data_IF_309648064303
#
_entry.id   IF_309648064303
#
_cell.length_a   1.000
_cell.length_b   1.000
_cell.length_c   1.000
_cell.angle_alpha   90.00
_cell.angle_beta   90.00
_cell.angle_gamma   90.00
#
_symmetry.space_group_name_H-M   'P 1'
#
loop_
_entity.id
_entity.type
_entity.pdbx_description
1 polymer ?
#
# COMPACT_ATOMS: atom_id res chain seq x y z
N UNK A 1 21.66 -8.80 -4.91
CA UNK A 1 20.10 -7.74 -5.09
C UNK A 1 19.94 -7.07 -4.00
N UNK A 2 19.82 -5.90 -3.74
CA UNK A 2 19.64 -5.01 -2.49
C UNK A 2 18.31 -4.41 -3.30
N UNK A 3 17.10 -4.83 -2.98
CA UNK A 3 15.78 -4.26 -3.61
C UNK A 3 15.61 -3.29 -2.49
N UNK A 4 14.54 -2.55 -3.40
CA UNK A 4 14.81 -0.73 -2.79
C UNK A 4 13.90 -1.28 -1.28
N UNK A 5 14.42 -0.57 -0.43
CA UNK A 5 13.23 -0.79 1.18
C UNK A 5 11.72 -0.32 1.25
N UNK A 6 11.09 -1.29 1.78
CA UNK A 6 9.64 -1.38 1.68
C UNK A 6 9.68 -0.01 2.95
N UNK A 7 8.84 1.38 2.52
CA UNK A 7 8.74 2.56 3.29
C UNK A 7 7.05 2.28 4.07
N UNK A 8 7.05 2.96 4.97
CA UNK A 8 5.57 2.19 6.14
C UNK A 8 4.57 3.23 5.29
N UNK A 9 4.62 4.34 4.43
CA UNK A 9 3.35 5.31 3.74
C UNK A 9 3.22 4.69 2.72
N UNK A 10 4.53 3.56 1.82
CA UNK A 10 3.60 2.59 0.73
C UNK A 10 2.82 1.54 1.67
N UNK A 11 2.99 0.96 2.56
CA UNK A 11 2.00 -0.10 3.41
C UNK A 11 0.66 0.41 4.17
N UNK A 12 0.90 1.80 4.11
CA UNK A 12 0.03 2.42 4.12
C UNK A 12 -1.20 2.37 3.68
N UNK A 13 -0.64 3.18 2.07
CA UNK A 13 -1.51 3.48 0.97
C UNK A 13 -1.81 2.19 0.62
N UNK A 14 -1.47 1.07 0.51
CA UNK A 14 -2.01 -0.12 0.18
C UNK A 14 -2.65 -1.06 1.47
N UNK A 15 -2.99 -0.18 2.72
CA UNK A 15 -3.53 -0.94 3.44
C UNK A 15 -5.14 -0.14 3.40
N UNK A 16 -4.29 1.49 2.68
CA UNK A 16 -6.44 1.64 2.26
C UNK A 16 -6.97 1.30 1.19
N UNK A 17 -6.17 0.74 -0.07
CA UNK A 17 -6.43 0.34 -0.96
C UNK A 17 -7.52 -0.83 -0.29
N UNK A 18 -6.73 -2.21 0.55
CA UNK A 18 -7.34 -3.35 1.11
C UNK A 18 -8.84 -3.20 2.27
N UNK A 19 -8.73 -1.90 2.39
CA UNK A 19 -9.94 -1.58 3.44
C UNK A 19 -10.99 -0.99 2.83
N UNK A 20 -11.17 -0.67 1.37
CA UNK A 20 -11.91 -0.47 0.05
C UNK A 20 -12.37 -1.65 -0.71
N UNK A 21 -12.26 -2.94 -0.69
CA UNK A 21 -12.33 -4.33 -1.05
C UNK A 21 -12.13 -4.30 -2.58
N UNK A 22 -11.38 -3.59 -2.87
CA UNK A 22 -11.33 -3.24 -4.75
C UNK A 22 -10.76 -4.39 -5.34
N UNK A 23 -10.33 -4.77 -6.51
CA UNK A 23 -10.50 -5.57 -7.46
C UNK A 23 -8.90 -5.63 -7.42
N UNK A 24 -8.30 -6.82 -7.88
CA UNK A 24 -6.94 -6.94 -8.80
C UNK A 24 -6.99 -5.50 -10.16
N UNK A 25 -7.76 -5.70 -11.41
CA UNK A 25 -7.86 -4.76 -11.90
C UNK A 25 -8.11 -3.39 -11.69
N UNK A 26 -8.54 -2.89 -10.70
CA UNK A 26 -8.93 -1.94 -10.09
C UNK A 26 -7.33 -0.34 -10.57
N UNK A 27 -8.17 0.77 -11.13
CA UNK A 27 -7.13 1.58 -11.57
C UNK A 27 -6.80 2.34 -10.22
N UNK A 28 -6.99 2.36 -8.88
CA UNK A 28 -6.53 2.55 -7.64
C UNK A 28 -4.91 2.02 -7.52
N UNK A 29 -4.54 0.40 -8.37
CA UNK A 29 -3.86 -0.33 -7.95
C UNK A 29 -2.27 0.12 -8.91
N UNK A 30 -2.92 0.44 -10.32
CA UNK A 30 -2.20 0.88 -11.09
C UNK A 30 -1.92 2.40 -10.71
N UNK A 31 -2.14 3.31 -10.57
CA UNK A 31 -2.04 4.49 -9.93
C UNK A 31 -0.90 4.43 -8.63
N UNK A 32 -1.11 3.65 -7.80
CA UNK A 32 -0.15 3.50 -6.94
C UNK A 32 1.08 2.79 -7.15
N UNK A 33 0.77 2.31 -8.06
CA UNK A 33 2.08 1.28 -8.63
C UNK A 33 3.19 2.41 -9.27
N UNK A 34 2.40 3.19 -10.02
CA UNK A 34 3.16 4.24 -11.13
C UNK A 34 3.82 5.10 -9.87
N UNK A 35 2.93 5.92 -9.28
CA UNK A 35 3.34 7.13 -8.06
C UNK A 35 4.73 6.36 -6.96
N UNK A 36 4.50 4.96 -7.11
CA UNK A 36 5.97 4.51 -6.08
C UNK A 36 7.05 3.84 -6.80
N UNK A 37 6.85 3.91 -8.18
CA UNK A 37 8.09 3.17 -8.94
C UNK A 37 7.86 1.86 -8.64
N UNK A 38 6.44 1.35 -8.47
CA UNK A 38 6.67 -0.48 -8.13
C UNK A 38 5.45 -1.12 -9.17
N UNK A 39 5.77 -2.39 -8.98
CA UNK A 39 4.92 -3.04 -10.09
C UNK A 39 3.31 -3.36 -9.62
N UNK A 40 2.23 -3.32 -10.33
CA UNK A 40 0.93 -3.47 -9.86
C UNK A 40 0.88 -5.00 -9.39
N UNK A 41 1.43 -6.08 -9.74
CA UNK A 41 1.99 -6.95 -8.99
C UNK A 41 2.31 -6.85 -7.57
N UNK A 42 3.43 -6.48 -7.33
CA UNK A 42 3.88 -5.97 -5.73
C UNK A 42 2.93 -5.24 -5.38
N UNK A 43 2.00 -4.06 -5.49
CA UNK A 43 0.95 -3.59 -4.91
C UNK A 43 -0.08 -4.92 -4.16
N UNK A 44 -0.68 -5.80 -5.38
CA UNK A 44 -1.34 -6.26 -4.99
C UNK A 44 -1.40 -7.65 -4.11
N UNK A 45 0.66 -8.29 -4.06
CA UNK A 45 1.07 -8.72 -3.25
C UNK A 45 1.21 -8.44 -1.98
N UNK A 46 1.49 -7.31 -1.44
CA UNK A 46 1.57 -6.53 -0.28
C UNK A 46 -0.07 -6.59 0.03
N UNK A 47 -0.87 -6.20 -0.42
CA UNK A 47 -1.99 -6.40 0.02
C UNK A 47 -3.01 -7.92 0.42
N UNK A 48 -2.42 -8.20 -0.07
CA UNK A 48 -2.32 -10.22 0.02
C UNK A 48 -1.38 -10.40 1.64
N UNK A 49 -0.49 -9.61 1.58
CA UNK A 49 0.14 -10.24 3.32
C UNK A 49 -0.82 -9.58 4.17
N UNK A 50 -1.22 -8.36 3.96
CA UNK A 50 -2.26 -7.96 4.88
C UNK A 50 -3.44 -8.91 5.34
N UNK A 51 -3.59 -9.29 4.05
CA UNK A 51 -5.15 -10.59 4.60
C UNK A 51 -4.45 -11.66 5.08
N UNK A 52 -3.07 -12.01 4.94
CA UNK A 52 -2.21 -12.38 5.66
C UNK A 52 -2.31 -12.82 6.94
N UNK A 53 -2.54 -11.45 7.30
CA UNK A 53 -2.56 -11.44 8.67
C UNK A 53 -3.82 -10.92 9.80
N UNK A 54 -4.77 -10.50 8.91
CA UNK A 54 -5.99 -10.96 9.23
C UNK A 54 -6.83 -12.29 9.53
N UNK A 55 -7.24 -12.41 10.76
CA UNK A 55 -7.48 -13.65 11.24
C UNK A 55 -9.11 -14.13 10.68
N UNK A 56 -9.74 -12.75 10.28
CA UNK A 56 -10.86 -12.78 10.03
C UNK A 56 -10.66 -13.65 8.49
N UNK A 57 -9.68 -13.64 7.57
CA UNK A 57 -9.57 -13.98 6.42
C UNK A 57 -9.57 -15.60 6.54
N UNK A 58 -10.26 -16.49 5.88
CA UNK A 58 -9.96 -17.83 5.60
C UNK A 58 -8.96 -18.31 5.04
N UNK A 59 -7.78 -17.27 3.79
CA UNK A 59 -7.18 -17.91 3.00
C UNK A 59 -5.70 -17.26 3.81
N UNK A 60 -5.10 -17.80 4.52
CA UNK A 60 -3.42 -16.95 5.17
C UNK A 60 -3.06 -17.22 3.79
N UNK A 61 -2.39 -15.46 3.16
CA UNK A 61 -1.30 -15.44 1.76
C UNK A 61 -0.04 -15.88 2.51
N UNK A 62 1.04 -15.97 1.54
CA UNK A 62 2.51 -16.09 1.85
C UNK A 62 3.01 -15.70 2.81
N UNK A 63 3.51 -16.72 4.05
CA UNK A 63 3.64 -16.83 5.27
C UNK A 63 4.87 -15.79 5.28
N UNK A 64 5.92 -15.12 4.54
CA UNK A 64 7.15 -13.86 4.70
C UNK A 64 6.47 -12.55 4.65
N UNK A 65 5.94 -11.91 5.29
CA UNK A 65 5.02 -10.70 5.35
C UNK A 65 6.20 -9.60 5.89
N UNK A 66 6.63 -8.93 5.51
CA UNK A 66 7.63 -8.02 5.80
C UNK A 66 7.06 -7.13 7.41
N UNK A 67 8.81 -6.76 7.92
CA UNK A 67 8.21 -6.37 9.48
C UNK A 67 7.44 -4.75 9.74
N UNK A 68 7.79 -4.19 8.56
CA UNK A 68 7.05 -2.95 8.51
C UNK A 68 5.64 -3.28 8.08
N UNK A 69 4.82 -4.06 7.39
CA UNK A 69 3.79 -4.39 6.99
C UNK A 69 3.20 -5.43 8.38
N UNK A 70 3.55 -6.16 9.25
CA UNK A 70 3.26 -5.92 10.31
C UNK A 70 3.25 -5.36 11.51
N UNK A 71 4.12 -4.31 11.84
CA UNK A 71 3.84 -3.04 12.49
C UNK A 71 2.88 -2.10 12.42
N UNK A 72 2.74 -1.63 10.66
CA UNK A 72 1.06 -0.82 10.37
C UNK A 72 0.19 -2.29 10.92
N UNK A 73 -0.18 -3.26 10.36
CA UNK A 73 -1.03 -4.22 10.99
C UNK A 73 -1.57 -3.91 12.18
N UNK A 74 -0.93 -4.01 13.13
CA UNK A 74 -0.67 -3.90 14.86
C UNK A 74 -1.29 -2.71 15.12
N UNK A 75 -0.24 -1.80 14.57
CA UNK A 75 -0.96 -0.90 15.09
C UNK A 75 -2.46 -0.54 14.48
N UNK A 76 -2.95 -0.85 13.16
CA UNK A 76 -4.26 -0.88 12.73
C UNK A 76 -5.28 -1.52 13.32
N UNK A 77 -5.05 -2.42 13.97
CA UNK A 77 -5.99 -3.39 15.08
C UNK A 77 -6.05 -2.99 16.33
N UNK A 78 -5.23 -2.02 16.99
CA UNK A 78 -5.12 -0.95 17.85
C UNK A 78 -6.34 0.23 18.01
N UNK A 79 -6.30 0.74 16.78
CA UNK A 79 -6.83 2.11 16.38
C UNK A 79 -6.65 2.47 14.99
N UNK A 80 -7.85 1.53 14.92
CA UNK A 80 -8.52 1.13 13.01
C UNK A 80 -8.92 2.97 11.96
N UNK A 81 -9.17 3.69 13.04
CA UNK A 81 -9.61 4.79 13.06
C UNK A 81 -8.49 5.87 12.81
N UNK A 82 -7.30 5.52 13.42
CA UNK A 82 -6.25 6.63 13.24
C UNK A 82 -5.56 6.03 12.33
N UNK A 83 -5.70 5.09 12.10
CA UNK A 83 -4.89 4.17 10.92
C UNK A 83 -4.79 4.40 9.49
N UNK A 84 -6.27 4.05 9.50
CA UNK A 84 -7.62 4.14 8.55
C UNK A 84 -7.06 6.03 7.56
N UNK A 85 -7.08 7.00 8.96
CA UNK A 85 -6.71 8.48 8.39
C UNK A 85 -5.44 8.73 7.64
N UNK A 86 -4.56 7.76 8.43
CA UNK A 86 -3.28 7.88 7.93
C UNK A 86 -2.54 7.44 6.75
N UNK A 87 -3.46 6.25 6.56
CA UNK A 87 -3.23 5.38 5.01
C UNK A 87 -3.77 6.32 4.12
N UNK A 88 -5.62 6.76 4.15
CA UNK A 88 -6.32 7.98 3.63
C UNK A 88 -5.12 8.73 2.84
N UNK A 89 -4.37 9.52 4.02
CA UNK A 89 -3.32 10.80 4.00
C UNK A 89 -1.83 10.47 3.38
N UNK A 90 -1.50 9.14 3.37
CA UNK A 90 0.06 8.11 2.63
C UNK A 90 -0.75 8.04 1.08
N UNK A 91 -1.81 7.81 0.50
CA UNK A 91 -1.93 7.05 -0.22
C UNK A 91 -2.44 8.32 -1.33
N UNK A 92 -3.21 9.67 -0.77
CA UNK A 92 -3.39 10.78 -1.55
C UNK A 92 -1.89 11.73 -1.67
N UNK A 93 -1.01 11.68 -0.52
CA UNK A 93 0.37 12.26 -0.87
C UNK A 93 1.31 11.33 -1.61
N UNK A 94 1.03 10.22 -1.63
CA UNK A 94 1.79 9.52 -2.85
C UNK A 94 1.44 9.90 -4.48
N UNK A 95 0.33 9.85 -4.72
CA UNK A 95 -0.51 10.18 -5.49
C UNK A 95 -0.23 11.97 -6.26
N UNK A 96 0.15 12.80 -5.28
CA UNK A 96 0.40 14.41 -5.68
C UNK A 96 1.66 14.14 -6.04
N UNK A 97 2.64 13.79 -5.35
CA UNK A 97 4.16 13.24 -5.80
C UNK A 97 4.45 13.07 -6.87
N UNK A 98 3.55 12.28 -7.40
CA UNK A 98 3.67 11.43 -8.88
C UNK A 98 2.78 12.59 -10.20
N UNK A 99 2.12 13.42 -9.85
CA UNK A 99 1.63 14.48 -10.61
C UNK A 99 2.67 15.41 -10.42
N UNK A 100 2.90 16.33 -9.47
CA UNK A 100 4.05 17.03 -9.23
C UNK A 100 5.39 16.56 -10.34
N UNK A 101 5.92 14.98 -10.02
CA UNK A 101 7.00 14.21 -10.99
C UNK A 101 6.84 14.95 -11.84
N UNK A 102 5.77 14.07 -12.79
CA UNK A 102 5.43 14.57 -13.89
C UNK A 102 5.17 16.03 -14.89
N UNK A 103 4.84 16.70 -14.18
CA UNK A 103 4.46 17.79 -14.80
C UNK A 103 6.34 18.72 -14.61
N UNK A 104 6.97 18.40 -13.65
CA UNK A 104 8.37 18.83 -14.17
C UNK A 104 9.18 18.18 -14.78
N UNK A 105 8.75 16.87 -15.46
CA UNK A 105 9.21 16.77 -16.69
C UNK A 105 9.21 17.07 -17.96
N UNK A 106 8.04 17.52 -18.06
CA UNK A 106 7.16 17.41 -19.01
C UNK A 106 7.56 19.60 -19.60
N UNK A 107 7.91 19.89 -18.57
CA UNK A 107 8.20 21.17 -18.54
C UNK A 107 10.09 21.31 -18.49
N UNK A 108 11.03 20.42 -18.65
CA UNK A 108 12.09 20.27 -18.97
C UNK A 108 12.32 20.00 -20.53
#
# INVERSE_FOLDING_TARGET
MTGRQRTREEDLAVLYLRNRSISQSDPAITELAEATGRSEASIWMRKGNFDALDPSVPEAGLGRVAEVTRKVWAEYQHDPQRILSEARAAYRSLLVINQVRLERILDA
#
